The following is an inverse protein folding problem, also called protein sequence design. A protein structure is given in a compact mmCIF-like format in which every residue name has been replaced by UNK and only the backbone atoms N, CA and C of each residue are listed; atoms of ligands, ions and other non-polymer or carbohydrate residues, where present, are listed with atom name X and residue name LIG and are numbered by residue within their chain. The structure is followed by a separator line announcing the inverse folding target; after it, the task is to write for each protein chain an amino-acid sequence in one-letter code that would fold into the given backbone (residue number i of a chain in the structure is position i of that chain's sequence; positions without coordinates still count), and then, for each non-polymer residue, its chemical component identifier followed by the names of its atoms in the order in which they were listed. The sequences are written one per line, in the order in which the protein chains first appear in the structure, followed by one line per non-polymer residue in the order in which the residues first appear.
data_IF_396580868912
#
_entry.id   IF_396580868912
#
_cell.length_a   1.000
_cell.length_b   1.000
_cell.length_c   1.000
_cell.angle_alpha   90.00
_cell.angle_beta   90.00
_cell.angle_gamma   90.00
#
_symmetry.space_group_name_H-M   'P 1'
#
loop_
_entity.id
_entity.type
_entity.pdbx_description
1 polymer ?
#
# COMPACT_ATOMS: atom_id res chain seq x y z
N UNK A 1 -24.02 47.29 22.41
CA UNK A 1 -23.55 45.57 22.66
C UNK A 1 -24.64 44.98 21.71
N UNK A 2 -23.98 44.27 20.71
CA UNK A 2 -24.26 43.00 19.93
C UNK A 2 -25.05 41.59 19.83
N UNK A 3 -26.06 41.89 19.81
CA UNK A 3 -26.92 41.04 20.34
C UNK A 3 -26.79 39.49 19.50
N UNK A 4 -25.58 38.98 19.02
CA UNK A 4 -25.02 37.81 18.49
C UNK A 4 -25.63 36.36 19.59
N UNK A 5 -26.48 35.77 18.35
CA UNK A 5 -26.59 34.05 19.47
C UNK A 5 -25.45 33.65 18.93
N UNK A 6 -24.24 33.27 19.39
CA UNK A 6 -23.12 33.09 19.44
C UNK A 6 -23.32 31.26 19.34
N UNK A 7 -24.12 31.17 20.74
CA UNK A 7 -24.47 29.31 20.73
C UNK A 7 -25.06 28.97 19.70
N UNK A 8 -26.11 29.70 19.29
CA UNK A 8 -27.01 29.07 17.76
C UNK A 8 -25.80 29.11 16.44
N UNK A 9 -24.96 29.84 16.51
CA UNK A 9 -23.92 29.99 15.47
C UNK A 9 -23.23 28.38 15.66
N UNK A 10 -22.47 28.09 16.52
CA UNK A 10 -21.98 27.32 17.31
C UNK A 10 -22.12 25.89 16.67
N UNK A 11 -23.26 25.54 17.17
CA UNK A 11 -24.31 24.53 17.50
C UNK A 11 -24.55 24.51 15.49
N UNK A 12 -24.77 25.63 14.82
CA UNK A 12 -24.84 25.10 13.37
C UNK A 12 -24.16 24.67 12.92
N UNK A 13 -22.75 25.67 12.63
CA UNK A 13 -21.25 25.08 12.05
C UNK A 13 -20.59 23.50 12.79
N UNK A 14 -20.95 23.25 14.03
CA UNK A 14 -20.85 22.01 14.68
C UNK A 14 -21.91 20.45 13.50
N UNK A 15 -23.34 20.94 13.30
CA UNK A 15 -24.16 20.17 12.82
C UNK A 15 -23.50 20.58 11.17
N UNK A 16 -23.11 21.45 10.48
CA UNK A 16 -23.05 21.37 9.11
C UNK A 16 -21.63 20.33 9.09
N UNK A 17 -20.37 20.37 9.99
CA UNK A 17 -19.44 19.59 9.88
C UNK A 17 -19.63 18.35 10.30
N UNK A 18 -20.53 18.10 11.00
CA UNK A 18 -21.13 16.52 11.24
C UNK A 18 -21.48 15.80 9.53
N UNK A 19 -22.86 16.75 9.11
CA UNK A 19 -22.84 16.08 7.94
C UNK A 19 -21.63 16.11 6.79
N UNK A 20 -20.90 17.01 6.58
CA UNK A 20 -19.57 16.84 5.57
C UNK A 20 -18.41 15.80 5.95
N UNK A 21 -18.84 15.49 7.33
CA UNK A 21 -17.88 14.31 7.97
C UNK A 21 -18.24 13.30 6.93
N UNK A 22 -20.10 12.99 6.50
CA UNK A 22 -20.50 11.74 5.55
C UNK A 22 -20.20 11.92 4.12
N UNK A 23 -19.90 13.23 4.22
CA UNK A 23 -20.11 13.65 2.16
C UNK A 23 -19.08 12.23 1.73
N UNK A 24 -18.99 11.82 0.33
CA UNK A 24 -18.06 11.26 -0.23
C UNK A 24 -17.18 12.79 -0.98
N UNK A 25 -17.14 14.21 -0.68
CA UNK A 25 -16.42 15.19 -0.97
C UNK A 25 -15.24 14.96 0.04
N UNK A 26 -14.11 14.75 -0.07
CA UNK A 26 -12.89 14.98 1.09
C UNK A 26 -12.46 16.39 1.39
N UNK A 27 -12.94 17.21 0.38
CA UNK A 27 -12.12 18.44 0.97
C UNK A 27 -13.37 19.16 1.52
N UNK A 28 -14.81 19.18 1.67
CA UNK A 28 -15.75 19.81 2.11
C UNK A 28 -15.91 19.68 3.38
N UNK A 29 -15.55 18.86 4.67
CA UNK A 29 -15.32 19.08 5.81
C UNK A 29 -14.15 19.98 6.02
N UNK A 30 -13.21 19.85 5.22
CA UNK A 30 -11.96 20.50 5.68
C UNK A 30 -11.69 22.11 4.70
N UNK A 31 -12.26 22.02 4.33
CA UNK A 31 -12.86 24.12 3.27
C UNK A 31 -13.73 24.64 4.20
N UNK A 32 -14.80 23.67 4.72
CA UNK A 32 -15.82 24.24 5.39
C UNK A 32 -15.00 24.74 7.02
N UNK A 33 -14.29 24.05 7.61
CA UNK A 33 -13.43 24.19 8.46
C UNK A 33 -12.26 25.41 8.43
N UNK A 34 -12.02 25.19 7.22
CA UNK A 34 -10.85 26.76 7.10
C UNK A 34 -11.99 28.11 6.96
N UNK A 35 -13.23 27.87 6.03
CA UNK A 35 -14.03 28.79 5.49
C UNK A 35 -14.73 29.53 7.07
N UNK A 36 -15.06 28.83 7.77
CA UNK A 36 -15.38 28.92 8.88
C UNK A 36 -14.65 28.25 10.55
N UNK A 37 -13.89 28.77 10.70
CA UNK A 37 -12.87 28.53 11.93
C UNK A 37 -13.30 29.11 12.90
N UNK A 38 -13.46 28.02 14.26
CA UNK A 38 -13.21 28.30 15.95
C UNK A 38 -12.18 28.52 16.40
N UNK A 39 -11.23 28.49 15.58
CA UNK A 39 -9.66 29.11 16.05
C UNK A 39 -9.29 29.68 15.08
N UNK A 40 -7.43 30.41 15.51
CA UNK A 40 -6.63 30.24 15.01
C UNK A 40 -6.13 29.54 14.23
N UNK A 41 -6.05 28.30 15.15
CA UNK A 41 -5.22 26.88 14.20
C UNK A 41 -6.63 26.58 12.66
N UNK A 42 -7.49 26.44 13.04
CA UNK A 42 -8.50 25.77 12.24
C UNK A 42 -8.44 26.98 10.65
N UNK A 43 -8.21 28.44 11.01
CA UNK A 43 -8.25 29.51 9.75
C UNK A 43 -6.82 29.00 9.09
N UNK A 44 -5.64 28.16 9.45
CA UNK A 44 -4.61 28.31 9.08
C UNK A 44 -4.41 26.72 8.43
N UNK A 45 -5.25 26.05 8.96
CA UNK A 45 -5.10 25.00 8.03
C UNK A 45 -4.61 24.90 6.49
N UNK A 46 -3.60 24.31 6.30
CA UNK A 46 -3.21 24.23 4.89
C UNK A 46 -4.30 23.04 4.16
N UNK A 47 -4.76 23.58 2.61
CA UNK A 47 -5.86 22.46 2.17
C UNK A 47 -5.40 20.91 2.34
N UNK A 48 -4.28 20.92 2.30
CA UNK A 48 -3.39 19.21 2.09
C UNK A 48 -3.55 18.75 3.38
N UNK A 49 -4.74 18.47 3.52
CA UNK A 49 -5.66 17.48 4.52
C UNK A 49 -4.79 16.42 4.22
N UNK A 50 -4.42 15.20 5.22
CA UNK A 50 -4.20 14.03 5.07
C UNK A 50 -5.96 13.60 5.08
N UNK A 51 -5.51 12.31 4.29
CA UNK A 51 -7.12 11.58 3.93
C UNK A 51 -7.11 10.30 4.91
N UNK A 52 -5.46 9.83 5.17
CA UNK A 52 -5.76 8.76 6.26
C UNK A 52 -6.57 9.26 7.76
N UNK A 53 -6.76 7.91 8.52
CA UNK A 53 -7.58 7.47 9.53
C UNK A 53 -6.30 8.06 10.46
N UNK A 54 -5.70 9.31 11.06
CA UNK A 54 -4.25 9.68 11.49
C UNK A 54 -4.41 9.43 13.28
N UNK A 55 -5.95 9.18 13.60
CA UNK A 55 -5.94 9.02 15.15
C UNK A 55 -5.91 7.46 15.05
N UNK A 56 -6.50 6.87 14.57
CA UNK A 56 -6.47 5.36 14.45
C UNK A 56 -5.31 4.71 14.38
N UNK A 57 -4.26 5.41 13.54
CA UNK A 57 -2.88 4.70 12.38
C UNK A 57 -1.71 5.41 13.59
N UNK A 58 -2.32 6.72 14.44
CA UNK A 58 -1.17 7.22 16.06
C UNK A 58 -1.92 5.61 17.06
N UNK A 59 -3.17 5.06 17.32
CA UNK A 59 -2.98 4.48 18.06
C UNK A 59 -2.63 3.64 18.16
N UNK A 60 -3.21 2.87 16.93
CA UNK A 60 -1.88 1.38 16.20
C UNK A 60 -0.48 1.61 16.41
N UNK A 61 0.17 2.38 15.91
CA UNK A 61 1.41 2.78 15.98
C UNK A 61 1.94 3.18 17.54
N UNK A 62 1.08 3.52 18.80
CA UNK A 62 1.33 3.64 19.88
C UNK A 62 1.10 1.99 20.52
N UNK A 63 0.64 1.36 20.21
CA UNK A 63 0.41 -0.28 20.92
C UNK A 63 1.43 -1.19 20.08
N UNK A 64 1.34 -0.70 18.71
CA UNK A 64 2.84 -1.88 18.50
C UNK A 64 4.31 -1.24 19.10
N UNK A 65 4.28 -0.05 19.36
CA UNK A 65 5.87 -0.03 20.35
C UNK A 65 5.61 0.03 21.56
N UNK A 66 4.64 0.22 22.31
CA UNK A 66 4.20 0.03 23.19
C UNK A 66 4.09 -1.75 24.07
N UNK A 67 3.67 -2.65 22.69
CA UNK A 67 3.79 -4.15 23.04
C UNK A 67 4.79 -5.09 22.63
N UNK A 68 5.82 -4.16 21.46
CA UNK A 68 6.75 -4.02 21.12
C UNK A 68 5.99 -5.61 19.77
N UNK A 69 4.69 -4.78 19.41
CA UNK A 69 4.82 -6.35 18.57
C UNK A 69 5.47 -5.94 16.71
N UNK A 70 6.17 -5.24 16.53
CA UNK A 70 6.99 -5.40 15.24
C UNK A 70 7.71 -6.26 15.84
N UNK A 71 8.33 -6.98 16.69
CA UNK A 71 9.29 -8.39 16.89
C UNK A 71 8.43 -9.70 16.42
N UNK A 72 7.11 -9.68 15.79
CA UNK A 72 6.56 -10.14 15.32
C UNK A 72 7.35 -10.52 14.12
N UNK A 73 7.91 -9.62 13.36
CA UNK A 73 8.46 -9.26 12.27
C UNK A 73 9.89 -10.05 12.21
N UNK A 74 10.08 -11.11 11.25
CA UNK A 74 11.20 -11.99 11.11
C UNK A 74 11.96 -10.51 9.84
N UNK A 75 13.35 -10.49 10.75
CA UNK A 75 14.11 -10.03 9.78
C UNK A 75 14.95 -10.54 9.47
N UNK A 76 15.45 -10.54 8.01
CA UNK A 76 17.13 -10.97 7.30
C UNK A 76 17.28 -10.94 6.03
N UNK A 77 17.60 -11.99 5.20
CA UNK A 77 18.25 -11.88 4.20
C UNK A 77 17.32 -13.56 3.62
N UNK A 78 17.37 -12.90 1.71
CA UNK A 78 16.90 -14.09 0.96
C UNK A 78 18.35 -14.60 0.24
N UNK A 79 18.40 -15.58 0.15
CA UNK A 79 19.29 -15.67 -0.49
C UNK A 79 18.88 -17.56 -1.69
N UNK A 80 19.72 -17.91 -2.67
CA UNK A 80 19.29 -18.94 -2.89
C UNK A 80 20.28 -20.39 -2.72
N UNK A 81 19.96 -21.41 -2.05
CA UNK A 81 20.71 -22.54 -1.85
C UNK A 81 20.73 -23.36 -2.87
N UNK A 82 21.86 -24.61 -2.79
CA UNK A 82 22.33 -25.19 -3.70
C UNK A 82 21.65 -25.44 -5.10
N UNK A 83 20.36 -26.03 -4.85
CA UNK A 83 19.42 -26.38 -6.14
C UNK A 83 18.31 -24.80 -6.64
N UNK A 84 18.98 -23.60 -6.24
CA UNK A 84 18.97 -22.52 -6.71
C UNK A 84 17.65 -22.36 -6.22
N UNK A 85 16.39 -22.34 -5.54
CA UNK A 85 15.34 -22.11 -4.77
C UNK A 85 15.91 -21.09 -3.88
N UNK A 86 15.26 -20.00 -4.08
CA UNK A 86 15.24 -19.31 -2.89
C UNK A 86 15.08 -19.41 -1.84
N UNK A 87 15.25 -18.93 -0.45
CA UNK A 87 15.25 -19.42 1.31
C UNK A 87 15.47 -18.18 1.86
N UNK A 88 14.58 -17.88 2.68
CA UNK A 88 14.72 -16.95 3.45
C UNK A 88 15.94 -17.04 4.71
N UNK A 89 16.88 -16.39 5.58
CA UNK A 89 17.53 -16.98 6.34
C UNK A 89 17.16 -15.56 7.48
N UNK A 90 16.55 -15.49 8.75
CA UNK A 90 16.82 -14.61 9.92
C UNK A 90 18.08 -14.40 10.16
N UNK A 91 18.27 -13.31 10.55
CA UNK A 91 20.19 -13.13 10.91
C UNK A 91 19.75 -11.55 11.23
N UNK A 92 20.84 -11.47 12.52
CA UNK A 92 20.93 -10.32 13.14
C UNK A 92 22.14 -8.86 12.33
N UNK A 93 22.47 -9.25 11.35
CA UNK A 93 23.85 -8.87 10.32
C UNK A 93 22.93 -7.13 9.27
N UNK A 94 21.67 -7.37 9.38
CA UNK A 94 20.94 -6.59 8.35
C UNK A 94 20.06 -6.13 9.21
N UNK A 95 19.39 -4.84 9.70
CA UNK A 95 18.48 -4.20 10.13
C UNK A 95 17.33 -3.49 9.70
N UNK A 96 15.79 -3.71 9.66
CA UNK A 96 14.84 -2.72 9.33
C UNK A 96 14.74 -1.45 9.36
N UNK A 97 14.13 -0.35 8.64
CA UNK A 97 14.53 0.89 9.07
C UNK A 97 12.88 1.39 9.46
N UNK A 98 13.07 1.00 10.47
CA UNK A 98 12.07 2.01 11.37
C UNK A 98 11.76 3.02 11.72
N UNK A 99 12.68 4.04 11.29
CA UNK A 99 12.63 5.45 11.65
C UNK A 99 11.90 6.44 10.30
N UNK A 100 11.38 7.03 10.20
CA UNK A 100 10.90 8.27 9.54
C UNK A 100 10.80 10.07 10.32
N UNK A 101 11.38 10.40 9.22
CA UNK A 101 12.68 10.47 8.73
C UNK A 101 13.93 10.03 9.06
N UNK A 102 14.31 9.35 8.00
CA UNK A 102 15.79 8.82 8.43
C UNK A 102 16.07 9.93 8.67
N UNK A 103 17.25 9.86 9.53
CA UNK A 103 18.55 11.01 10.40
C UNK A 103 19.53 10.67 8.92
N UNK A 104 20.47 11.67 9.51
CA UNK A 104 21.51 11.60 8.35
C UNK A 104 22.76 10.42 8.85
N UNK A 105 23.67 9.92 7.96
CA UNK A 105 24.37 8.63 8.88
C UNK A 105 23.66 7.31 9.17
N UNK A 106 22.43 7.17 9.63
CA UNK A 106 21.47 5.81 9.84
C UNK A 106 21.91 4.85 8.77
N UNK A 107 22.06 4.04 8.88
CA UNK A 107 22.33 2.48 7.80
C UNK A 107 21.09 2.45 6.83
N UNK A 108 21.19 3.06 5.84
CA UNK A 108 20.29 2.83 4.40
C UNK A 108 19.83 1.66 3.84
N UNK A 109 20.96 0.47 4.02
CA UNK A 109 20.66 -0.36 3.44
C UNK A 109 19.47 -1.09 3.13
N UNK A 110 18.72 -1.29 4.81
CA UNK A 110 17.65 -1.98 5.07
C UNK A 110 17.81 -3.53 4.65
N UNK A 111 16.50 -4.42 5.21
CA UNK A 111 16.04 -5.39 5.30
C UNK A 111 15.27 -6.44 4.57
N UNK A 112 15.15 -7.51 4.43
CA UNK A 112 13.54 -8.26 4.33
C UNK A 112 12.84 -8.42 5.38
N UNK A 113 11.67 -8.11 5.67
CA UNK A 113 10.79 -8.24 6.51
C UNK A 113 9.57 -9.24 6.23
N UNK A 114 9.66 -10.05 7.53
CA UNK A 114 8.60 -11.18 7.01
C UNK A 114 7.62 -10.85 7.94
N UNK A 115 6.21 -10.60 7.64
CA UNK A 115 5.23 -10.89 8.84
C UNK A 115 5.11 -12.33 9.12
N UNK A 116 4.83 -13.09 7.72
CA UNK A 116 3.87 -13.88 7.34
C UNK A 116 4.67 -14.89 6.26
N UNK A 117 5.13 -15.88 6.12
CA UNK A 117 5.58 -16.83 5.73
C UNK A 117 4.96 -17.15 4.59
N UNK A 118 5.32 -17.58 2.96
CA UNK A 118 4.27 -17.65 1.73
C UNK A 118 3.62 -19.28 2.32
N UNK A 119 2.08 -19.34 1.94
CA UNK A 119 1.62 -20.50 1.83
C UNK A 119 2.41 -21.13 1.24
N UNK A 120 2.39 -22.70 1.32
CA UNK A 120 2.60 -23.53 0.06
C UNK A 120 2.16 -24.70 0.31
N UNK A 121 1.29 -25.24 -0.83
CA UNK A 121 1.03 -26.85 -1.02
C UNK A 121 1.46 -27.71 -0.62
N UNK A 122 0.98 -28.66 -0.99
CA UNK A 122 1.41 -30.09 -0.20
C UNK A 122 3.13 -30.67 -1.49
N UNK A 123 3.32 -30.18 -1.97
CA UNK A 123 4.39 -30.40 -2.85
C UNK A 123 5.40 -29.22 -2.81
N UNK A 124 4.90 -28.17 -1.07
CA UNK A 124 6.06 -27.22 -1.49
C UNK A 124 5.89 -25.92 -2.38
N UNK A 125 4.90 -25.68 -3.20
CA UNK A 125 5.38 -25.12 -4.59
C UNK A 125 3.82 -23.59 -3.42
N UNK A 126 4.43 -22.44 -3.63
CA UNK A 126 3.34 -21.15 -3.76
C UNK A 126 2.19 -21.20 -4.57
N UNK A 127 0.85 -21.21 -4.36
CA UNK A 127 0.00 -20.93 -4.99
C UNK A 127 0.14 -19.67 -6.24
N UNK A 128 -0.38 -20.08 -7.17
CA UNK A 128 -0.05 -18.79 -8.32
C UNK A 128 -1.34 -17.84 -7.84
N UNK A 129 -0.98 -16.50 -8.16
CA UNK A 129 -2.15 -15.14 -7.36
C UNK A 129 -2.48 -15.03 -6.44
N UNK A 130 -1.41 -15.90 -5.38
CA UNK A 130 -2.00 -15.42 -3.80
C UNK A 130 -1.13 -14.21 -3.39
N UNK A 131 -0.34 -13.65 -3.82
CA UNK A 131 0.25 -12.61 -3.40
C UNK A 131 0.52 -11.28 -4.27
N UNK A 132 0.87 -10.49 -4.14
CA UNK A 132 1.46 -9.42 -5.51
C UNK A 132 2.46 -8.22 -4.79
N UNK A 133 3.38 -8.17 -5.31
CA UNK A 133 4.39 -6.88 -4.93
C UNK A 133 3.77 -5.87 -5.81
N UNK A 134 4.10 -4.82 -4.50
CA UNK A 134 3.67 -2.78 -4.76
C UNK A 134 5.02 -2.46 -4.41
N UNK A 135 5.87 -1.72 -5.28
CA UNK A 135 6.97 -1.14 -5.54
C UNK A 135 7.29 0.53 -6.09
N UNK A 136 7.47 1.06 -4.85
CA UNK A 136 8.20 2.75 -5.31
C UNK A 136 9.70 2.62 -5.59
N UNK A 137 10.58 2.84 -7.14
CA UNK A 137 11.36 2.58 -7.21
C UNK A 137 12.41 4.14 -6.83
N UNK A 138 13.53 4.13 -6.30
CA UNK A 138 14.30 5.39 -5.78
C UNK A 138 15.52 5.85 -7.82
N UNK A 139 15.44 7.11 -7.56
CA UNK A 139 16.55 7.34 -8.67
C UNK A 139 17.92 7.22 -8.31
N UNK A 140 19.18 7.02 -9.36
CA UNK A 140 20.39 6.63 -8.90
C UNK A 140 21.29 7.67 -7.91
N UNK A 141 20.75 9.05 -8.44
CA UNK A 141 21.60 10.06 -8.16
C UNK A 141 21.81 10.06 -6.62
N UNK A 142 23.01 10.22 -5.91
CA UNK A 142 23.16 10.12 -4.93
C UNK A 142 22.84 12.11 -4.58
N UNK A 143 22.57 12.97 -5.24
CA UNK A 143 23.12 14.08 -5.16
C UNK A 143 22.09 15.42 -4.93
N UNK A 144 21.50 14.63 -3.43
CA UNK A 144 20.57 15.48 -3.00
C UNK A 144 19.91 15.29 -1.43
N UNK A 145 19.66 15.81 -0.80
CA UNK A 145 20.07 16.16 0.97
C UNK A 145 18.76 15.62 1.53
N UNK A 146 18.14 14.31 0.93
CA UNK A 146 17.24 13.63 1.71
C UNK A 146 17.07 12.35 0.86
N UNK A 147 17.63 11.34 0.53
CA UNK A 147 17.67 10.03 0.58
C UNK A 147 16.29 9.25 0.33
N UNK A 148 15.79 9.10 -0.96
CA UNK A 148 14.62 8.39 -1.44
C UNK A 148 15.00 7.03 -0.97
N UNK A 149 14.04 6.57 -0.58
CA UNK A 149 14.63 4.49 -0.39
C UNK A 149 13.61 3.90 -1.24
N UNK A 150 13.86 2.98 -1.64
CA UNK A 150 13.05 1.92 -2.42
C UNK A 150 12.47 0.91 -1.06
N UNK A 151 11.39 1.19 -1.80
CA UNK A 151 10.21 0.57 -0.56
C UNK A 151 9.38 -0.69 -1.57
N UNK A 152 8.94 -2.02 -1.28
CA UNK A 152 8.50 -3.24 -1.85
C UNK A 152 7.29 -3.50 -0.69
N UNK A 153 6.42 -4.07 -1.07
CA UNK A 153 5.62 -4.54 -0.33
C UNK A 153 5.09 -5.43 -0.99
N UNK A 154 4.50 -7.13 0.09
CA UNK A 154 3.80 -8.14 -0.69
C UNK A 154 3.17 -8.19 0.39
N UNK A 155 1.83 -7.73 -0.87
CA UNK A 155 0.17 -8.28 0.15
C UNK A 155 -0.26 -9.76 -0.53
N UNK A 156 -0.89 -10.22 0.87
CA UNK A 156 -1.42 -11.41 0.16
C UNK A 156 -2.96 -10.89 -0.16
N UNK A 157 -3.19 -11.79 -1.35
CA UNK A 157 -4.69 -11.77 -1.65
C UNK A 157 -6.10 -12.05 -0.92
N UNK A 158 -7.32 -11.79 -0.70
CA UNK A 158 -8.08 -12.80 0.00
C UNK A 158 -8.27 -13.70 -0.46
N UNK A 159 -8.38 -14.96 0.19
CA UNK A 159 -8.62 -16.49 -0.50
C UNK A 159 -8.74 -17.37 0.68
N UNK A 160 -9.23 -19.03 -0.16
CA UNK A 160 -9.68 -19.50 0.95
C UNK A 160 -8.50 -20.80 0.87
N UNK A 161 -7.29 -20.52 0.77
CA UNK A 161 -6.36 -21.74 0.69
C UNK A 161 -5.58 -21.38 2.40
N UNK A 162 -5.53 -20.17 2.59
CA UNK A 162 -4.65 -19.63 3.44
C UNK A 162 -5.22 -18.37 4.45
N UNK A 163 -6.38 -18.64 5.10
CA UNK A 163 -7.15 -18.07 5.93
C UNK A 163 -6.56 -16.89 6.80
N UNK A 164 -5.19 -17.06 7.09
CA UNK A 164 -5.09 -15.97 7.95
C UNK A 164 -4.41 -14.56 7.26
N UNK A 165 -4.47 -13.47 7.83
CA UNK A 165 -3.86 -11.69 7.23
C UNK A 165 -3.87 -11.93 5.89
N UNK A 166 -5.50 -12.20 5.48
CA UNK A 166 -5.91 -12.22 4.16
C UNK A 166 -6.17 -11.00 3.89
N UNK A 167 -5.45 -10.77 2.41
CA UNK A 167 -6.07 -8.90 2.23
C UNK A 167 -4.72 -7.73 2.99
N UNK A 168 -3.89 -8.34 3.53
CA UNK A 168 -2.81 -7.81 4.42
C UNK A 168 -1.34 -7.81 3.89
N UNK A 169 -0.70 -6.66 4.36
CA UNK A 169 0.77 -6.78 4.03
C UNK A 169 1.20 -7.92 5.13
N UNK A 170 2.27 -9.17 4.28
CA UNK A 170 2.70 -10.10 4.79
C UNK A 170 4.09 -9.59 4.84
N UNK A 171 4.93 -9.20 3.67
CA UNK A 171 6.54 -8.82 3.99
C UNK A 171 6.45 -7.61 3.59
N UNK A 172 7.67 -6.55 3.85
CA UNK A 172 8.57 -5.68 2.96
C UNK A 172 9.87 -6.19 2.82
N UNK A 173 10.37 -4.96 2.32
CA UNK A 173 11.66 -4.44 1.81
C UNK A 173 11.72 -3.22 1.83
N UNK A 174 12.79 -2.51 2.64
CA UNK A 174 12.62 -1.15 2.31
C UNK A 174 14.03 -0.79 2.60
N UNK A 175 14.85 0.18 1.87
CA UNK A 175 15.97 0.49 1.89
C UNK A 175 16.35 1.09 0.72
N UNK A 176 18.02 1.70 0.80
CA UNK A 176 18.98 2.09 0.03
C UNK A 176 20.07 1.50 -0.19
N UNK A 177 20.20 -0.01 -0.75
CA UNK A 177 21.77 -0.58 -0.61
C UNK A 177 22.81 0.55 -1.89
N UNK A 178 24.00 -0.48 -1.96
CA UNK A 178 25.02 0.53 -2.71
C UNK A 178 24.78 0.56 -4.14
N UNK A 179 23.72 -0.21 -4.83
CA UNK A 179 23.29 -0.16 -5.89
C UNK A 179 21.91 -0.73 -6.33
N UNK A 180 21.22 -0.15 -7.08
CA UNK A 180 20.50 -0.39 -7.72
C UNK A 180 19.79 -1.51 -8.21
N UNK A 181 20.89 -2.47 -8.59
CA UNK A 181 21.18 -3.62 -9.17
C UNK A 181 20.89 -4.66 -7.73
N UNK A 182 21.81 -4.38 -6.74
CA UNK A 182 21.32 -5.10 -5.53
C UNK A 182 20.02 -4.90 -4.67
N UNK A 183 19.30 -4.11 -5.13
CA UNK A 183 17.76 -3.59 -4.59
C UNK A 183 17.10 -4.24 -5.30
N UNK A 184 17.20 -4.51 -6.63
CA UNK A 184 16.45 -5.24 -7.71
C UNK A 184 16.55 -6.89 -7.31
N UNK A 185 17.90 -7.10 -7.31
CA UNK A 185 18.27 -8.56 -6.91
C UNK A 185 17.79 -8.91 -6.03
N UNK A 186 17.07 -8.36 -4.91
CA UNK A 186 16.29 -8.75 -3.44
C UNK A 186 14.98 -8.55 -3.75
N UNK A 187 14.44 -7.66 -4.26
CA UNK A 187 13.04 -7.66 -5.19
C UNK A 187 12.65 -8.66 -5.93
N UNK A 188 13.04 -8.73 -6.56
CA UNK A 188 12.93 -10.19 -7.34
C UNK A 188 13.22 -11.61 -6.80
N UNK A 189 13.91 -11.46 -5.97
CA UNK A 189 14.14 -12.96 -5.00
C UNK A 189 12.94 -13.07 -4.29
N UNK A 190 12.25 -11.82 -3.58
CA UNK A 190 11.15 -11.60 -2.76
C UNK A 190 9.62 -11.90 -3.98
N UNK A 191 9.91 -11.39 -4.51
CA UNK A 191 8.57 -12.08 -5.73
C UNK A 191 9.15 -13.75 -6.19
N UNK A 192 10.07 -14.20 -6.28
CA UNK A 192 10.29 -15.59 -6.92
C UNK A 192 10.01 -16.28 -5.32
N UNK A 193 10.35 -15.44 -3.95
CA UNK A 193 10.02 -16.55 -2.94
C UNK A 193 8.20 -16.37 -2.81
N UNK A 194 7.62 -15.49 -2.80
CA UNK A 194 5.89 -15.66 -2.72
C UNK A 194 5.30 -15.71 -3.84
N UNK A 195 6.26 -16.38 -5.14
CA UNK A 195 5.41 -17.05 -6.27
C UNK A 195 4.36 -16.10 -6.86
N UNK A 196 4.85 -14.58 -6.38
CA UNK A 196 4.02 -13.31 -7.13
C UNK A 196 4.96 -12.38 -8.27
N UNK A 197 4.25 -11.38 -8.73
CA UNK A 197 4.43 -10.59 -9.51
C UNK A 197 4.33 -9.33 -8.83
N UNK A 198 5.28 -8.29 -9.90
CA UNK A 198 5.79 -7.04 -9.40
C UNK A 198 5.13 -5.87 -9.85
N UNK A 199 4.31 -5.20 -9.60
CA UNK A 199 3.66 -4.08 -10.13
C UNK A 199 4.73 -2.85 -9.17
N UNK A 200 5.17 -1.78 -10.20
CA UNK A 200 5.88 -0.48 -9.68
C UNK A 200 5.74 0.69 -10.28
N UNK A 201 6.06 1.96 -10.09
CA UNK A 201 6.21 2.95 -10.84
C UNK A 201 7.00 3.00 -11.51
N UNK A 202 6.81 3.32 -12.75
CA UNK A 202 7.52 3.30 -13.48
C UNK A 202 8.09 4.80 -14.62
N UNK A 203 8.32 5.48 -13.43
CA UNK A 203 8.83 6.90 -13.45
C UNK A 203 10.30 6.95 -13.21
N UNK A 204 10.97 5.86 -12.12
CA UNK A 204 12.19 6.16 -11.98
C UNK A 204 12.84 4.54 -11.64
N UNK A 205 14.22 4.68 -11.44
CA UNK A 205 14.77 3.49 -11.34
C UNK A 205 14.90 2.53 -12.68
N UNK A 206 15.93 1.33 -12.68
CA UNK A 206 16.24 0.48 -13.99
C UNK A 206 15.51 -0.67 -13.24
N UNK A 207 14.01 -0.83 -12.89
CA UNK A 207 13.66 -2.62 -12.74
C UNK A 207 13.68 -2.98 -13.84
N UNK A 208 12.98 -2.20 -15.04
CA UNK A 208 12.95 -3.32 -16.36
C UNK A 208 13.80 -3.61 -16.84
N UNK A 209 15.30 -2.45 -17.02
CA UNK A 209 16.76 -3.16 -17.32
C UNK A 209 16.71 -3.93 -16.93
N UNK A 210 16.82 -4.17 -15.53
CA UNK A 210 17.66 -5.53 -14.51
C UNK A 210 17.11 -6.58 -14.98
N UNK A 211 15.23 -6.19 -14.90
CA UNK A 211 14.21 -7.56 -15.87
C UNK A 211 15.23 -8.05 -16.99
N UNK A 212 15.35 -7.32 -17.88
CA UNK A 212 15.73 -7.84 -19.71
C UNK A 212 17.47 -8.24 -19.15
N UNK A 213 17.82 -7.88 -18.43
CA UNK A 213 19.50 -8.29 -18.35
C UNK A 213 19.01 -9.96 -17.58
N UNK A 214 18.51 -9.50 -16.53
CA UNK A 214 18.56 -11.36 -16.02
C UNK A 214 17.17 -12.44 -16.38
N UNK A 215 16.76 -12.00 -17.24
CA UNK A 215 15.56 -12.70 -18.43
C UNK A 215 14.39 -12.49 -16.94
N UNK A 216 14.31 -12.00 -16.04
CA UNK A 216 13.18 -12.44 -15.44
C UNK A 216 12.04 -11.18 -15.48
N UNK A 217 11.56 -10.53 -16.96
CA UNK A 217 10.48 -9.75 -16.95
C UNK A 217 9.06 -10.69 -16.83
N UNK A 218 9.02 -11.72 -16.58
CA UNK A 218 7.68 -13.10 -16.03
C UNK A 218 7.68 -12.73 -15.00
N UNK A 219 8.28 -11.93 -14.20
CA UNK A 219 8.11 -11.67 -12.86
C UNK A 219 7.64 -10.15 -12.67
N UNK A 220 7.78 -9.31 -13.79
CA UNK A 220 6.62 -7.96 -13.74
C UNK A 220 5.81 -7.90 -14.28
N UNK A 221 4.68 -6.79 -13.36
CA UNK A 221 3.33 -7.01 -13.93
C UNK A 221 3.27 -5.76 -15.35
N UNK A 222 2.18 -6.30 -16.01
CA UNK A 222 2.21 -5.68 -17.40
C UNK A 222 1.23 -4.12 -16.82
N UNK A 223 1.27 -3.40 -17.78
CA UNK A 223 0.81 -2.29 -17.78
C UNK A 223 -1.24 -2.37 -17.14
N UNK A 224 -1.21 -1.57 -15.81
CA UNK A 224 -2.05 -1.55 -15.08
C UNK A 224 -3.36 -0.80 -16.11
N UNK A 225 -4.13 -1.74 -16.73
CA UNK A 225 -5.32 -0.74 -17.63
C UNK A 225 -6.22 -0.18 -16.91
N UNK A 226 -6.64 -0.28 -15.68
CA UNK A 226 -7.07 0.68 -14.99
C UNK A 226 -8.89 0.74 -15.43
N UNK A 227 -9.22 -0.18 -15.44
CA UNK A 227 -10.63 -0.92 -16.03
C UNK A 227 -11.58 -0.06 -15.78
N UNK A 228 -11.97 0.67 -14.28
CA UNK A 228 -12.79 1.05 -14.28
C UNK A 228 -12.68 2.75 -14.16
N UNK A 229 -11.99 3.48 -14.16
CA UNK A 229 -11.92 4.63 -14.91
C UNK A 229 -10.83 5.23 -15.69
N UNK A 230 -11.65 4.96 -17.27
CA UNK A 230 -12.03 5.63 -17.97
C UNK A 230 -11.07 7.07 -18.37
N UNK A 231 -11.06 7.85 -17.00
CA UNK A 231 -10.53 9.10 -17.29
C UNK A 231 -9.16 8.70 -16.74
N UNK A 232 -8.83 7.94 -15.92
CA UNK A 232 -7.41 7.50 -15.13
C UNK A 232 -6.42 6.72 -16.48
N UNK A 233 -7.35 5.89 -17.72
CA UNK A 233 -6.59 5.16 -18.12
C UNK A 233 -5.27 5.98 -19.29
N UNK A 234 -4.44 5.30 -19.46
CA UNK A 234 -2.81 6.35 -20.07
C UNK A 234 -3.68 6.33 -21.79
N UNK A 235 -4.04 7.43 -22.03
CA UNK A 235 -4.14 7.72 -23.84
C UNK A 235 -2.84 8.37 -24.72
N UNK A 236 -1.53 8.05 -24.08
CA UNK A 236 -0.83 8.77 -25.08
C UNK A 236 0.67 7.92 -24.42
N UNK A 237 0.57 6.80 -23.57
CA UNK A 237 2.23 6.01 -23.28
C UNK A 237 1.49 4.70 -23.36
N UNK A 238 2.28 4.13 -24.19
CA UNK A 238 2.26 2.59 -24.05
C UNK A 238 3.02 2.37 -23.50
N UNK A 239 3.26 2.15 -22.26
CA UNK A 239 4.27 1.55 -21.48
C UNK A 239 4.02 -0.49 -21.36
N UNK A 240 5.06 -1.28 -21.63
CA UNK A 240 4.69 -2.73 -21.51
C UNK A 240 4.25 -2.77 -19.95
N UNK A 241 5.35 -2.47 -18.89
CA UNK A 241 5.25 -2.66 -17.70
C UNK A 241 5.08 -1.74 -16.52
N UNK A 242 4.19 -2.08 -15.11
CA UNK A 242 4.06 -0.81 -14.47
C UNK A 242 2.97 -0.09 -14.23
N UNK A 243 2.90 1.25 -13.66
CA UNK A 243 2.16 2.24 -13.88
C UNK A 243 3.05 3.12 -13.69
N UNK A 244 1.99 4.33 -14.41
CA UNK A 244 2.52 5.53 -14.35
C UNK A 244 2.17 6.86 -13.24
N UNK A 245 2.62 7.37 -12.06
CA UNK A 245 1.73 7.99 -11.34
C UNK A 245 1.35 9.41 -11.97
N UNK A 246 0.43 9.06 -12.00
CA UNK A 246 -0.11 11.26 -12.10
C UNK A 246 -0.65 11.90 -10.99
N UNK A 247 -1.28 12.99 -11.32
CA UNK A 247 -1.66 13.33 -9.59
C UNK A 247 -3.04 13.11 -9.80
N UNK A 248 -3.99 13.20 -10.72
CA UNK A 248 -4.68 12.38 -10.80
C UNK A 248 -5.06 10.54 -9.78
N UNK A 249 -3.85 9.61 -10.21
CA UNK A 249 -3.93 8.80 -9.84
C UNK A 249 -3.67 9.26 -8.35
N UNK A 250 -2.43 9.66 -8.31
CA UNK A 250 -2.01 9.88 -6.85
C UNK A 250 -3.37 10.30 -5.71
N UNK A 251 -4.47 11.21 -6.41
CA UNK A 251 -5.57 11.58 -5.16
C UNK A 251 -6.70 10.38 -5.36
N UNK A 252 -6.75 9.09 -6.33
CA UNK A 252 -7.50 8.24 -6.34
C UNK A 252 -6.81 7.32 -5.66
N UNK A 253 -5.40 6.89 -5.48
CA UNK A 253 -4.30 6.45 -4.39
C UNK A 253 -4.76 6.28 -3.44
N UNK A 254 -4.61 7.59 -2.66
CA UNK A 254 -5.26 7.98 -1.38
C UNK A 254 -6.31 7.42 -0.93
N UNK A 255 -7.50 7.76 -1.42
CA UNK A 255 -8.77 6.78 -1.27
C UNK A 255 -8.26 5.49 -1.20
N UNK A 256 -7.88 4.85 -1.93
CA UNK A 256 -8.03 3.34 -2.30
C UNK A 256 -7.38 2.93 -0.61
N UNK A 257 -6.43 3.91 -0.43
CA UNK A 257 -5.37 3.73 0.71
C UNK A 257 -6.25 3.47 1.62
N UNK A 258 -7.27 4.89 2.16
CA UNK A 258 -7.49 5.14 3.02
C UNK A 258 -9.08 4.18 3.32
N UNK A 259 -9.78 3.72 2.66
CA UNK A 259 -10.77 2.71 2.30
C UNK A 259 -10.29 1.60 2.55
N UNK A 260 -9.17 0.91 2.32
CA UNK A 260 -8.75 -0.56 2.87
C UNK A 260 -7.77 -0.21 4.19
N UNK A 261 -7.10 0.57 4.56
CA UNK A 261 -7.25 0.95 6.13
C UNK A 261 -7.84 1.04 7.11
N UNK A 262 -9.30 1.34 6.93
CA UNK A 262 -10.95 1.02 7.79
C UNK A 262 -11.64 0.21 7.38
N UNK A 263 -11.47 -0.80 6.34
CA UNK A 263 -11.77 -1.94 6.06
C UNK A 263 -11.71 -3.08 7.35
N UNK A 264 -13.11 -3.15 8.12
CA UNK A 264 -13.65 -3.82 8.54
C UNK A 264 -12.96 -5.77 8.30
N UNK A 265 -12.53 -6.12 9.71
CA UNK A 265 -11.28 -7.31 9.26
C UNK A 265 -12.41 -8.10 10.55
N UNK A 266 -13.13 -7.92 11.54
CA UNK A 266 -13.30 -9.12 12.74
C UNK A 266 -14.66 -7.92 12.88
N UNK A 267 -15.74 -8.82 13.09
CA UNK A 267 -17.12 -8.01 13.84
C UNK A 267 -17.00 -8.40 15.08
N UNK A 268 -17.97 -7.85 16.11
CA UNK A 268 -18.69 -8.41 17.15
C UNK A 268 -19.77 -8.84 16.86
N UNK A 269 -20.46 -9.57 17.74
CA UNK A 269 -21.99 -10.28 18.26
C UNK A 269 -22.85 -9.23 17.71
N UNK A 270 -22.60 -7.91 17.99
CA UNK A 270 -23.67 -6.65 17.60
C UNK A 270 -23.45 -6.14 15.94
N UNK A 271 -22.45 -6.51 15.29
CA UNK A 271 -21.78 -6.21 13.92
C UNK A 271 -21.13 -5.26 13.77
N UNK A 272 -20.63 -4.44 14.98
CA UNK A 272 -19.59 -3.79 15.08
C UNK A 272 -18.33 -4.07 14.45
N UNK A 273 -18.06 -3.40 13.97
CA UNK A 273 -15.84 -3.23 13.84
C UNK A 273 -15.34 -3.44 14.90
N UNK A 274 -14.88 -4.73 15.19
CA UNK A 274 -13.36 -5.43 16.26
C UNK A 274 -12.21 -4.71 16.12
N UNK A 275 -11.88 -5.38 14.87
CA UNK A 275 -10.35 -5.12 14.13
C UNK A 275 -10.75 -4.58 12.40
N UNK A 276 -9.66 -3.18 12.59
CA UNK A 276 -9.41 -2.58 10.79
C UNK A 276 -8.47 -3.47 10.48
N UNK A 277 -8.18 -3.53 8.97
CA UNK A 277 -7.30 -3.50 8.62
C UNK A 277 -6.20 -3.05 8.99
N UNK A 278 -5.82 -1.36 9.19
CA UNK A 278 -4.68 -1.13 9.70
C UNK A 278 -4.00 -1.37 11.09
N UNK A 279 -5.40 -2.10 12.15
CA UNK A 279 -4.76 -3.13 12.99
C UNK A 279 -3.72 -4.07 13.09
N UNK A 280 -3.53 -4.31 11.62
CA UNK A 280 -2.24 -5.47 11.04
C UNK A 280 -1.00 -5.38 10.75
N UNK A 281 -0.89 -3.98 10.18
CA UNK A 281 0.30 -3.05 10.12
C UNK A 281 1.00 -2.82 11.76
N UNK A 282 2.39 -3.45 11.01
CA UNK A 282 3.18 -3.93 12.57
C UNK A 282 4.58 -2.72 12.06
N UNK A 283 4.70 -2.15 10.72
CA UNK A 283 5.60 -1.40 10.30
C UNK A 283 5.52 0.17 10.51
N UNK A 284 6.37 0.35 11.68
CA UNK A 284 6.24 1.63 12.37
C UNK A 284 6.92 2.30 11.98
N UNK A 285 7.57 2.43 10.30
CA UNK A 285 8.18 3.60 9.75
C UNK A 285 6.81 3.92 9.06
N UNK A 286 6.19 2.95 8.55
CA UNK A 286 5.03 2.95 7.01
C UNK A 286 3.28 3.83 8.12
N UNK A 287 3.66 3.38 9.21
CA UNK A 287 2.84 3.96 10.53
C UNK A 287 2.97 5.55 10.32
N UNK A 288 4.21 5.47 10.86
CA UNK A 288 4.62 7.14 11.27
C UNK A 288 4.57 7.92 9.45
N UNK A 289 5.28 7.20 8.54
CA UNK A 289 4.49 8.18 7.32
C UNK A 289 3.06 8.45 7.03
N UNK A 290 2.36 6.64 6.92
CA UNK A 290 0.54 7.67 6.86
C UNK A 290 -0.12 8.63 8.05
N UNK A 291 0.34 8.71 9.25
CA UNK A 291 0.63 9.56 9.80
C UNK A 291 0.90 11.12 9.65
N UNK A 292 1.80 11.47 9.12
CA UNK A 292 2.80 12.79 8.08
C UNK A 292 2.61 12.90 7.09
N UNK A 293 1.60 11.87 6.32
CA UNK A 293 1.42 12.11 5.16
C UNK A 293 0.76 13.15 4.34
N UNK A 294 1.96 13.96 3.23
CA UNK A 294 1.08 14.81 2.36
C UNK A 294 1.58 15.06 1.34
N UNK A 295 1.57 15.77 0.23
CA UNK A 295 1.75 15.82 -1.12
C UNK A 295 3.37 15.96 -1.40
N UNK A 296 3.89 17.07 -0.60
CA UNK A 296 4.99 17.48 -0.62
C UNK A 296 6.18 16.58 -0.02
N UNK A 297 6.15 15.75 0.61
CA UNK A 297 7.71 15.60 1.39
C UNK A 297 7.85 13.77 0.66
N UNK A 298 8.60 12.90 1.19
CA UNK A 298 9.09 12.11 0.88
C UNK A 298 8.30 10.96 1.61
N UNK A 299 7.81 10.13 0.78
CA UNK A 299 6.81 8.60 1.41
C UNK A 299 6.76 7.48 0.70
N UNK A 300 7.85 7.11 0.46
CA UNK A 300 8.47 6.29 -0.63
C UNK A 300 7.30 5.11 -0.30
N UNK A 301 7.38 4.42 1.47
CA UNK A 301 6.64 3.17 1.88
C UNK A 301 5.23 3.34 1.29
N UNK A 302 4.32 4.98 1.97
CA UNK A 302 3.10 5.46 1.44
C UNK A 302 3.02 4.77 -0.14
N UNK A 303 3.79 5.42 -1.01
CA UNK A 303 3.93 5.38 -2.69
C UNK A 303 3.77 3.82 -2.96
N UNK A 304 4.81 3.08 -2.24
CA UNK A 304 5.14 1.70 -2.75
C UNK A 304 3.29 0.95 -2.67
N UNK A 305 2.88 1.38 -1.52
CA UNK A 305 1.60 0.58 -0.90
C UNK A 305 1.04 1.25 -1.62
N UNK A 306 0.72 2.72 -2.60
CA UNK A 306 -0.19 3.49 -3.26
C UNK A 306 -0.55 2.01 -4.70
N UNK A 307 1.09 1.53 -5.16
CA UNK A 307 1.05 0.91 -6.07
C UNK A 307 0.27 -0.54 -6.10
N UNK A 308 0.60 -1.38 -4.77
CA UNK A 308 0.14 -2.71 -4.44
C UNK A 308 -1.21 -2.36 -3.60
N UNK A 309 -2.34 -1.10 -4.08
CA UNK A 309 -3.59 -0.75 -4.13
C UNK A 309 -4.06 -0.83 -5.33
N UNK A 310 -3.45 -0.41 -6.33
CA UNK A 310 -3.78 -0.02 -7.64
C UNK A 310 -3.77 -1.53 -8.38
N UNK A 311 -2.80 -2.32 -7.44
CA UNK A 311 -2.40 -3.54 -8.24
C UNK A 311 -3.86 -4.33 -8.04
N UNK A 312 -3.75 -4.46 -6.34
CA UNK A 312 -4.84 -5.16 -6.09
C UNK A 312 -6.07 -5.06 -6.78
N UNK A 313 -6.90 -3.87 -6.83
CA UNK A 313 -7.96 -3.68 -7.38
C UNK A 313 -7.97 -4.04 -8.99
N UNK A 314 -6.57 -4.09 -9.78
CA UNK A 314 -6.67 -4.76 -11.14
C UNK A 314 -7.07 -6.19 -11.03
N UNK A 315 -6.42 -7.02 -10.24
CA UNK A 315 -6.73 -8.19 -10.04
C UNK A 315 -8.40 -8.50 -9.34
N UNK A 316 -8.81 -7.84 -8.94
CA UNK A 316 -10.31 -7.93 -8.07
C UNK A 316 -11.04 -7.81 -9.36
N UNK A 317 -10.73 -7.05 -10.43
CA UNK A 317 -11.47 -6.47 -11.75
C UNK A 317 -11.14 -7.77 -12.52
N UNK A 318 -10.42 -8.21 -12.86
CA UNK A 318 -9.99 -9.25 -14.03
C UNK A 318 -10.72 -10.22 -13.33
N UNK A 319 -10.58 -10.94 -12.33
CA UNK A 319 -11.53 -12.20 -11.78
C UNK A 319 -13.41 -11.76 -11.99
N UNK A 320 -13.71 -10.80 -11.72
CA UNK A 320 -14.85 -10.24 -11.90
C UNK A 320 -15.20 -10.61 -13.40
N UNK A 321 -14.32 -10.16 -14.36
CA UNK A 321 -14.71 -9.55 -15.28
C UNK A 321 -14.94 -11.80 -16.23
N UNK A 322 -13.76 -12.29 -15.68
CA UNK A 322 -14.09 -13.92 -15.90
C UNK A 322 -15.32 -14.32 -15.26
N UNK A 323 -16.15 -13.87 -13.94
CA UNK A 323 -16.86 -14.80 -13.23
C UNK A 323 -18.46 -13.93 -14.55
N UNK A 324 -18.75 -13.03 -14.68
CA UNK A 324 -19.56 -12.37 -15.97
C UNK A 324 -19.46 -13.28 -17.14
N UNK A 325 -18.40 -13.55 -17.37
CA UNK A 325 -17.99 -14.05 -18.59
C UNK A 325 -19.05 -16.09 -18.16
N UNK A 326 -18.17 -16.33 -17.38
CA UNK A 326 -18.35 -17.77 -17.29
C UNK A 326 -20.05 -17.84 -16.95
N UNK A 327 -20.80 -16.78 -16.33
CA UNK A 327 -21.88 -16.88 -16.10
C UNK A 327 -23.09 -16.84 -16.86
N UNK A 328 -22.68 -15.78 -17.67
CA UNK A 328 -23.24 -15.77 -19.18
C UNK A 328 -23.20 -16.49 -19.94
N UNK A 329 -21.77 -17.42 -20.49
CA UNK A 329 -22.07 -18.59 -21.19
C UNK A 329 -22.44 -19.74 -20.74
N UNK A 330 -22.95 -19.94 -19.29
CA UNK A 330 -22.95 -20.77 -18.62
C UNK A 330 -24.76 -20.56 -18.95
N UNK A 331 -25.31 -19.46 -18.58
CA UNK A 331 -26.86 -19.47 -19.27
C UNK A 331 -27.27 -19.68 -20.35
N UNK A 332 -26.36 -19.44 -21.26
CA UNK A 332 -26.91 -19.92 -22.76
C UNK A 332 -26.27 -21.55 -22.62
N UNK A 333 -26.27 -21.75 -22.51
CA UNK A 333 -26.05 -23.37 -22.35
C UNK A 333 -26.51 -24.45 -21.58
N UNK A 334 -27.56 -23.69 -20.94
CA UNK A 334 -28.58 -24.58 -20.43
C UNK A 334 -29.56 -24.73 -21.49
N UNK A 335 -29.84 -26.40 -21.59
CA UNK A 335 -30.81 -27.17 -22.36
C UNK A 335 -32.56 -26.39 -22.20
N UNK A 336 -32.66 -25.19 -22.70
CA UNK A 336 -33.78 -24.77 -22.56
C UNK A 336 -34.74 -25.96 -23.92
N UNK A 337 -35.35 -26.80 -22.51
CA UNK A 337 -36.78 -27.86 -22.84
C UNK A 337 -36.15 -29.10 -22.84
N UNK A 338 -36.56 -30.01 -22.08
CA UNK A 338 -36.75 -31.40 -21.97
C UNK A 338 -37.84 -32.00 -22.26
#
# INVERSE_FOLDING_TARGET
DGNSDIQGAIKFHKHQRNLRKKSKDNNALSQYTCEHPFNPQEATLQSNINLFPVVELTAQKNSVIAHHRHHAISVGILFRDSKAVVKFKPTDKVSAINDFPLRKGDDENGAICILEAPHRDQAGRVPRGLYLIGHDPYATDKSSTSGSLGASYVLKRPNNLSPTLNDCIVASYVGRPNTQDEYNRNMFMLAEYYGCKIGFENDRGDVIGYGKRFRLLHWLEEQFEMLDKKELQSRTVNRPYGMHMTEGRKNQGEIYIRDWLIEPMQFNDEGEPTLLRLNTILDVALLTELVKFNRKGNFDRVMALMVAMYYRKELHNMNVSHEDDMAHEEFFERELYS
#
